data_IF_385695876114
#
_entry.id   IF_385695876114
#
_cell.length_a   1.000
_cell.length_b   1.000
_cell.length_c   1.000
_cell.angle_alpha   90.00
_cell.angle_beta   90.00
_cell.angle_gamma   90.00
#
_symmetry.space_group_name_H-M   'P 1'
#
loop_
_entity.id
_entity.type
_entity.pdbx_description
1 polymer ?
#
# COMPACT_ATOMS: atom_id res chain seq x y z
N UNK A 1 24.44 -7.47 1.63
CA UNK A 1 24.18 -6.55 2.30
C UNK A 1 22.66 -5.82 1.50
N UNK A 2 21.34 -5.77 1.87
CA UNK A 2 20.88 -5.26 1.34
C UNK A 2 20.95 -3.40 1.08
N UNK A 3 21.74 -2.74 -0.49
CA UNK A 3 22.21 -1.80 -0.25
C UNK A 3 21.13 -0.83 -0.04
N UNK A 4 21.23 -0.15 1.28
CA UNK A 4 20.41 1.25 1.73
C UNK A 4 20.20 2.62 0.46
N UNK A 5 19.50 2.38 -0.24
CA UNK A 5 19.49 3.52 -1.32
C UNK A 5 18.31 4.88 -0.85
N UNK A 6 19.31 5.71 -0.01
CA UNK A 6 18.84 6.72 0.75
C UNK A 6 18.05 7.88 -0.26
N UNK A 7 17.17 8.57 0.19
CA UNK A 7 16.37 9.73 -0.68
C UNK A 7 17.78 9.98 -0.84
N UNK A 8 17.78 10.82 -2.52
CA UNK A 8 18.69 11.70 -3.08
C UNK A 8 17.50 12.35 -4.23
N UNK A 9 16.93 14.03 -3.48
CA UNK A 9 16.21 14.36 -4.51
C UNK A 9 16.05 15.44 -5.81
N UNK A 10 16.40 14.63 -6.58
CA UNK A 10 17.18 15.05 -7.48
C UNK A 10 15.92 15.88 -8.73
N UNK A 11 16.16 17.30 -9.55
CA UNK A 11 15.40 17.96 -10.36
C UNK A 11 14.72 16.92 -11.19
N UNK A 12 15.71 16.05 -12.07
CA UNK A 12 15.58 15.57 -13.09
C UNK A 12 14.28 14.23 -12.98
N UNK A 13 14.50 13.40 -12.39
CA UNK A 13 13.63 12.37 -11.74
C UNK A 13 12.13 12.99 -11.69
N UNK A 14 12.38 14.01 -10.89
CA UNK A 14 10.70 14.63 -10.28
C UNK A 14 10.19 15.28 -11.77
N UNK A 15 10.75 15.80 -12.13
CA UNK A 15 10.20 16.49 -13.75
C UNK A 15 10.06 15.58 -14.54
N UNK A 16 10.65 14.66 -15.15
CA UNK A 16 10.13 13.17 -15.31
C UNK A 16 8.66 12.69 -14.66
N UNK A 17 9.05 12.54 -13.57
CA UNK A 17 7.56 12.50 -12.72
C UNK A 17 6.76 12.68 -13.11
N UNK A 18 6.60 14.20 -12.99
CA UNK A 18 5.48 15.02 -13.30
C UNK A 18 4.84 15.25 -14.57
N UNK A 19 5.67 14.62 -15.36
CA UNK A 19 5.08 14.99 -16.97
C UNK A 19 4.31 13.46 -17.62
N UNK A 20 4.96 12.01 -16.78
CA UNK A 20 4.20 10.69 -17.23
C UNK A 20 3.15 10.93 -15.91
N UNK A 21 2.88 11.35 -14.96
CA UNK A 21 1.90 11.22 -13.91
C UNK A 21 0.60 11.37 -14.57
N UNK A 22 0.06 11.86 -14.79
CA UNK A 22 -1.14 12.07 -15.77
C UNK A 22 -1.48 10.76 -16.80
N UNK A 23 -0.61 10.72 -17.85
CA UNK A 23 -0.52 9.74 -18.59
C UNK A 23 -0.44 8.64 -17.86
N UNK A 24 0.09 8.64 -16.58
CA UNK A 24 0.35 6.92 -16.11
C UNK A 24 -1.06 6.57 -15.34
N UNK A 25 -1.61 7.64 -14.61
CA UNK A 25 -2.86 7.37 -14.12
C UNK A 25 -3.98 7.02 -15.41
N UNK A 26 -4.16 7.71 -16.24
CA UNK A 26 -5.40 7.56 -16.73
C UNK A 26 -5.00 6.53 -18.14
N UNK A 27 -3.95 6.00 -18.78
CA UNK A 27 -3.67 4.72 -19.52
C UNK A 27 -2.91 3.77 -18.73
N UNK A 28 -2.16 3.54 -17.86
CA UNK A 28 -1.72 2.41 -17.15
C UNK A 28 -2.44 2.08 -15.79
N UNK A 29 -3.10 3.28 -15.15
CA UNK A 29 -3.68 2.80 -14.07
C UNK A 29 -5.38 3.11 -13.98
N UNK A 30 -5.44 3.16 -15.49
CA UNK A 30 -6.94 3.11 -16.02
C UNK A 30 -8.08 4.22 -15.02
N UNK A 31 -7.40 5.06 -14.38
CA UNK A 31 -7.99 6.16 -13.14
C UNK A 31 -8.61 7.27 -14.09
N UNK A 32 -10.10 7.11 -14.37
CA UNK A 32 -10.63 7.79 -15.11
C UNK A 32 -10.84 9.26 -14.73
N UNK A 33 -11.24 9.65 -13.48
CA UNK A 33 -11.32 11.01 -12.90
C UNK A 33 -10.44 10.65 -11.62
N UNK A 34 -10.12 11.73 -11.03
CA UNK A 34 -9.73 12.04 -9.63
C UNK A 34 -10.84 13.01 -8.97
N UNK A 35 -11.41 13.03 -8.19
CA UNK A 35 -12.23 14.17 -7.59
C UNK A 35 -12.32 14.17 -5.72
N UNK A 36 -11.62 15.24 -5.27
CA UNK A 36 -10.69 15.72 -4.36
C UNK A 36 -11.71 16.53 -2.92
N UNK A 37 -11.88 16.57 -1.82
CA UNK A 37 -13.03 17.16 -0.76
C UNK A 37 -12.12 17.35 0.03
N UNK A 38 -12.10 18.77 0.46
CA UNK A 38 -11.50 19.50 1.44
C UNK A 38 -10.26 19.49 1.42
N UNK A 39 -10.18 19.86 -0.02
CA UNK A 39 -8.06 20.06 -0.57
C UNK A 39 -7.53 21.29 0.32
N UNK A 40 -8.67 22.43 0.59
CA UNK A 40 -8.25 23.39 1.46
C UNK A 40 -7.51 23.17 2.57
N UNK A 41 -7.55 22.23 3.31
CA UNK A 41 -6.93 22.05 4.51
C UNK A 41 -5.87 21.41 4.23
N UNK A 42 -5.46 20.36 3.37
CA UNK A 42 -3.73 20.08 2.44
C UNK A 42 -3.32 21.07 2.31
N UNK A 43 -3.84 22.52 1.84
CA UNK A 43 -3.66 24.13 1.04
C UNK A 43 -2.51 24.42 2.30
N UNK A 44 -3.90 24.53 3.11
CA UNK A 44 -3.20 25.18 4.56
C UNK A 44 -1.77 24.66 5.35
N UNK A 45 -2.29 23.22 4.93
CA UNK A 45 -0.98 22.85 6.29
C UNK A 45 0.34 22.72 5.24
N UNK A 46 0.48 22.29 4.50
CA UNK A 46 1.04 22.85 3.33
C UNK A 46 1.96 23.79 3.05
N UNK A 47 0.95 24.79 3.40
CA UNK A 47 1.47 26.33 3.10
C UNK A 47 2.13 26.90 4.76
N UNK A 48 1.54 25.84 5.50
CA UNK A 48 2.22 26.04 7.46
C UNK A 48 3.67 25.83 7.23
N UNK A 49 3.79 24.53 7.13
CA UNK A 49 5.07 24.15 6.73
C UNK A 49 6.19 24.22 5.59
N UNK A 50 5.64 25.05 4.79
CA UNK A 50 6.59 25.76 3.53
C UNK A 50 7.10 27.16 4.31
N UNK A 51 6.18 27.77 5.17
CA UNK A 51 6.43 29.02 6.07
C UNK A 51 7.43 28.50 7.32
N UNK A 52 7.52 27.51 7.76
CA UNK A 52 8.23 26.93 8.71
C UNK A 52 7.80 26.92 9.91
N UNK A 53 6.15 27.12 10.02
CA UNK A 53 5.32 27.08 10.90
C UNK A 53 4.63 25.52 11.63
N UNK A 54 5.09 24.73 10.82
CA UNK A 54 5.42 23.20 11.63
C UNK A 54 5.96 22.40 10.46
N UNK A 55 6.01 21.07 11.33
CA UNK A 55 6.66 19.75 10.55
C UNK A 55 4.94 19.53 10.26
N UNK A 56 5.39 18.38 9.07
CA UNK A 56 4.43 17.67 8.66
C UNK A 56 4.56 15.97 8.59
N UNK A 57 3.60 15.33 8.30
CA UNK A 57 3.54 14.26 8.35
C UNK A 57 2.43 14.25 7.72
N UNK A 58 2.01 13.19 6.35
CA UNK A 58 0.83 12.97 6.17
C UNK A 58 0.25 11.46 5.56
N UNK A 59 -0.52 11.56 6.81
CA UNK A 59 -0.53 10.08 7.10
C UNK A 59 -1.81 9.23 5.74
N UNK A 60 -1.76 8.71 4.94
CA UNK A 60 -2.39 8.12 3.91
C UNK A 60 -3.01 7.10 3.94
N UNK A 61 -4.22 6.65 3.76
CA UNK A 61 -4.95 5.15 3.31
C UNK A 61 -4.03 4.19 2.32
N UNK A 62 -4.01 3.17 2.50
CA UNK A 62 -3.12 2.48 1.37
C UNK A 62 -4.00 1.39 0.86
N UNK A 63 -5.37 1.26 0.23
CA UNK A 63 -6.12 0.43 0.07
C UNK A 63 -5.72 -0.32 -1.63
N UNK A 64 -4.89 0.84 -1.73
CA UNK A 64 -4.46 0.38 -3.51
C UNK A 64 -3.35 0.24 -4.08
N UNK A 65 -2.53 -0.46 -4.93
CA UNK A 65 -1.31 -0.58 -5.51
C UNK A 65 -0.82 1.08 -6.44
N UNK A 66 -2.01 1.61 -6.75
CA UNK A 66 -2.16 2.88 -7.38
C UNK A 66 -2.36 4.08 -6.35
N UNK A 67 -2.36 4.18 -5.29
CA UNK A 67 -2.48 4.96 -4.17
C UNK A 67 -1.12 6.11 -4.40
N UNK A 68 0.29 5.37 -4.12
CA UNK A 68 1.49 6.68 -4.36
C UNK A 68 1.10 7.31 -5.79
N UNK A 69 0.62 7.11 -7.05
CA UNK A 69 0.25 7.73 -8.04
C UNK A 69 -0.85 8.87 -7.63
N UNK A 70 -1.68 8.42 -7.21
CA UNK A 70 -2.82 9.21 -6.67
C UNK A 70 -2.59 10.47 -5.95
N UNK A 71 -1.39 9.84 -4.54
CA UNK A 71 -1.47 11.09 -3.89
C UNK A 71 -0.15 11.79 -4.21
N UNK A 72 0.74 11.66 -5.14
CA UNK A 72 1.37 12.25 -5.96
C UNK A 72 1.08 13.38 -6.97
N UNK A 73 -0.26 13.18 -7.76
CA UNK A 73 -0.84 13.55 -8.41
C UNK A 73 -1.87 15.09 -6.93
N UNK A 74 -2.16 14.51 -6.06
CA UNK A 74 -3.11 14.83 -5.55
C UNK A 74 -2.28 16.10 -4.98
N UNK A 75 -0.92 16.21 -4.43
CA UNK A 75 0.22 16.90 -3.86
C UNK A 75 0.82 17.64 -4.93
N UNK A 76 1.70 17.25 -6.14
CA UNK A 76 1.86 18.05 -7.18
C UNK A 76 0.95 18.78 -7.81
N UNK A 77 -0.37 18.69 -8.21
CA UNK A 77 -1.39 19.05 -9.01
C UNK A 77 -2.55 19.47 -8.23
N UNK A 78 -3.19 18.72 -7.45
CA UNK A 78 -4.55 19.58 -7.16
C UNK A 78 -4.22 20.54 -6.36
N UNK A 79 -3.60 20.40 -5.47
CA UNK A 79 -3.14 21.33 -4.27
C UNK A 79 -2.78 22.61 -4.68
N UNK A 80 -1.77 22.61 -5.86
CA UNK A 80 -1.71 23.57 -6.43
C UNK A 80 -2.71 24.46 -7.48
N UNK A 81 -3.50 23.82 -7.82
CA UNK A 81 -4.82 24.35 -8.41
C UNK A 81 -5.54 24.80 -7.63
N UNK A 82 -5.77 24.76 -6.57
CA UNK A 82 -6.70 24.94 -5.24
C UNK A 82 -6.33 25.88 -4.73
N UNK A 83 -4.59 25.88 -4.22
CA UNK A 83 -4.14 27.35 -4.02
C UNK A 83 -4.46 28.25 -4.67
N UNK A 84 -4.10 28.45 -6.33
CA UNK A 84 -4.44 29.41 -7.14
C UNK A 84 -5.48 29.85 -7.09
N UNK A 85 -6.69 29.01 -6.69
CA UNK A 85 -8.20 29.29 -6.55
C UNK A 85 -8.39 30.10 -5.45
N UNK A 86 -7.88 29.51 -4.27
CA UNK A 86 -7.90 30.17 -2.80
C UNK A 86 -7.22 31.10 -2.50
N UNK A 87 -6.28 32.28 -3.64
CA UNK A 87 -5.09 33.60 -3.63
C UNK A 87 -3.48 32.81 -2.39
N UNK A 88 -3.75 31.34 -2.29
CA UNK A 88 -3.08 30.96 -1.38
C UNK A 88 -1.85 31.04 -2.35
N UNK A 89 -0.11 31.36 -2.07
CA UNK A 89 1.40 31.38 -3.11
C UNK A 89 1.93 30.47 -2.05
N UNK A 90 1.72 29.23 -2.81
CA UNK A 90 2.62 27.67 -2.29
C UNK A 90 4.31 28.07 -3.03
N UNK A 91 5.21 27.31 -2.52
CA UNK A 91 6.45 27.43 -3.35
C UNK A 91 5.65 26.29 -4.73
N UNK A 92 6.75 26.69 -5.74
CA UNK A 92 6.60 25.81 -6.80
C UNK A 92 6.65 24.36 -6.78
N UNK A 93 7.25 23.87 -5.97
CA UNK A 93 8.03 22.81 -5.85
C UNK A 93 6.75 22.33 -4.42
N UNK A 94 6.05 21.49 -4.82
CA UNK A 94 5.13 20.91 -4.19
C UNK A 94 5.35 19.66 -3.80
N UNK A 95 5.97 19.01 -2.71
CA UNK A 95 6.18 16.92 -3.09
C UNK A 95 6.02 16.76 -1.51
N UNK A 96 6.02 15.37 -1.53
CA UNK A 96 6.18 14.67 -0.35
C UNK A 96 7.54 13.13 -0.34
N UNK A 97 8.25 12.98 1.06
CA UNK A 97 8.98 12.02 0.49
C UNK A 97 8.21 10.88 1.08
N UNK A 98 7.97 10.08 0.91
CA UNK A 98 7.09 9.23 0.06
C UNK A 98 7.70 7.73 0.66
N UNK A 99 7.10 6.97 2.12
CA UNK A 99 7.77 5.79 2.58
C UNK A 99 7.68 5.05 1.74
N UNK A 100 8.21 4.26 1.61
CA UNK A 100 8.29 2.32 0.80
C UNK A 100 8.15 1.45 1.29
N UNK A 101 8.02 0.05 1.08
CA UNK A 101 8.92 -1.18 1.83
C UNK A 101 9.89 -1.11 0.76
N UNK A 102 11.27 -1.04 1.43
CA UNK A 102 12.43 -1.95 0.61
C UNK A 102 12.13 -2.90 -0.20
N UNK A 103 11.50 -3.74 -0.02
CA UNK A 103 10.98 -4.94 -0.84
C UNK A 103 10.69 -4.68 -2.37
N UNK A 104 10.20 -3.57 -2.47
CA UNK A 104 9.59 -2.92 -3.58
C UNK A 104 11.38 -2.73 -4.78
N UNK A 105 12.26 -2.89 -3.84
CA UNK A 105 13.31 -2.65 -4.95
C UNK A 105 14.33 -4.07 -5.11
N UNK A 106 13.52 -4.96 -4.56
CA UNK A 106 13.77 -6.37 -5.15
C UNK A 106 13.36 -6.94 -6.56
N UNK A 107 11.85 -6.40 -7.22
CA UNK A 107 11.43 -6.59 -8.13
C UNK A 107 11.69 -5.56 -9.04
N UNK A 108 11.94 -4.31 -8.67
CA UNK A 108 12.40 -2.98 -9.82
C UNK A 108 13.50 -3.12 -10.81
N UNK A 109 13.45 -2.69 -11.54
CA UNK A 109 14.62 -2.49 -12.61
C UNK A 109 15.70 -1.34 -12.50
N UNK A 110 16.87 -1.24 -12.98
CA UNK A 110 17.73 -0.30 -13.06
C UNK A 110 17.35 1.30 -12.42
N UNK A 111 16.10 1.53 -13.40
CA UNK A 111 15.54 2.66 -13.52
C UNK A 111 14.54 2.90 -12.45
N UNK A 112 14.04 1.81 -11.83
CA UNK A 112 13.06 2.14 -10.54
C UNK A 112 14.01 2.47 -9.50
N UNK A 113 15.20 1.67 -9.17
CA UNK A 113 16.08 1.85 -7.98
C UNK A 113 16.86 2.88 -8.37
N UNK A 114 17.35 3.93 -9.39
CA UNK A 114 17.35 5.39 -9.42
C UNK A 114 16.35 6.03 -9.48
N UNK A 115 15.31 6.01 -9.93
CA UNK A 115 14.19 6.71 -9.73
C UNK A 115 13.65 7.16 -8.37
N UNK A 116 13.45 6.07 -7.56
CA UNK A 116 12.54 5.87 -6.32
C UNK A 116 13.43 7.27 -5.12
N UNK A 117 14.79 6.79 -4.94
CA UNK A 117 15.69 7.77 -4.37
C UNK A 117 16.10 8.81 -4.89
N UNK A 118 15.41 9.18 -6.36
CA UNK A 118 15.66 10.19 -7.60
C UNK A 118 14.45 11.10 -6.95
N UNK A 119 13.32 10.58 -6.90
CA UNK A 119 12.11 11.87 -6.45
C UNK A 119 12.01 11.50 -4.81
N UNK A 120 12.98 11.36 -3.73
CA UNK A 120 13.10 11.80 -2.65
C UNK A 120 12.63 10.51 -2.03
N UNK A 121 11.73 9.28 -2.47
CA UNK A 121 11.57 8.31 -1.41
C UNK A 121 12.08 7.50 -0.59
N UNK A 122 11.46 7.51 0.06
CA UNK A 122 12.26 6.79 1.56
C UNK A 122 11.74 5.16 1.58
N UNK A 123 13.45 4.50 1.57
CA UNK A 123 13.24 2.87 1.83
C UNK A 123 13.05 2.50 3.00
N UNK A 124 12.20 1.86 3.81
CA UNK A 124 12.02 0.81 4.77
C UNK A 124 11.90 -0.37 5.22
N UNK A 125 12.72 -0.56 5.80
CA UNK A 125 12.36 -2.56 6.13
C UNK A 125 11.41 -2.17 7.23
N UNK A 126 10.46 -3.11 7.03
CA UNK A 126 9.17 -3.15 8.22
C UNK A 126 9.29 -4.04 9.18
N UNK A 127 10.53 -4.94 9.11
CA UNK A 127 10.45 -6.31 10.42
C UNK A 127 11.87 -6.00 11.02
N UNK A 128 13.57 -5.47 10.20
CA UNK A 128 14.72 -5.73 10.76
C UNK A 128 14.67 -4.24 11.52
N UNK A 129 15.63 -3.92 12.35
CA UNK A 129 16.06 -2.66 12.98
C UNK A 129 16.60 -2.23 11.73
N UNK A 130 15.64 -1.45 10.92
CA UNK A 130 15.88 -0.05 10.22
C UNK A 130 16.68 1.11 10.65
N UNK A 131 17.77 0.63 10.87
CA UNK A 131 18.50 2.04 11.66
C UNK A 131 18.79 2.71 11.24
N UNK A 132 18.76 2.51 9.51
CA UNK A 132 19.52 3.68 8.46
C UNK A 132 17.97 4.67 7.89
N UNK A 133 17.03 3.62 7.73
CA UNK A 133 15.80 4.30 7.15
C UNK A 133 14.97 5.48 8.35
N UNK A 134 15.09 5.18 9.70
CA UNK A 134 14.83 5.46 11.13
C UNK A 134 15.40 6.68 11.12
N UNK A 135 16.84 6.70 10.74
CA UNK A 135 17.55 7.84 11.29
C UNK A 135 17.14 8.81 9.87
N UNK A 136 17.10 8.09 8.65
CA UNK A 136 16.42 9.30 7.19
C UNK A 136 15.46 9.85 7.90
N UNK A 137 14.52 8.89 8.42
CA UNK A 137 13.14 9.64 8.30
C UNK A 137 13.50 10.92 9.66
N UNK A 138 14.03 10.15 10.73
CA UNK A 138 13.84 11.38 11.77
C UNK A 138 14.89 13.08 11.22
N UNK A 139 15.72 12.63 10.50
CA UNK A 139 16.20 13.68 9.79
C UNK A 139 15.54 14.50 8.79
N UNK A 140 14.84 14.04 8.18
CA UNK A 140 14.02 14.65 7.25
C UNK A 140 12.85 15.46 7.62
N UNK A 141 12.47 14.76 9.28
CA UNK A 141 11.24 15.54 9.80
C UNK A 141 11.62 16.83 10.21
N UNK A 142 12.84 16.50 10.51
CA UNK A 142 13.58 18.17 11.31
C UNK A 142 14.28 18.85 10.18
N UNK A 143 14.67 18.42 9.49
CA UNK A 143 15.46 19.36 9.08
C UNK A 143 14.93 19.22 7.04
N UNK A 144 14.07 18.40 6.38
CA UNK A 144 13.55 18.24 5.30
C UNK A 144 12.97 19.03 5.12
N UNK A 145 13.07 19.48 3.53
CA UNK A 145 12.05 20.61 2.57
C UNK A 145 11.01 19.90 2.08
N UNK A 146 10.10 18.80 2.42
CA UNK A 146 9.46 18.61 2.11
C UNK A 146 8.79 17.49 2.99
N UNK A 147 7.53 17.42 3.57
CA UNK A 147 6.68 17.07 4.64
C UNK A 147 7.32 15.07 4.32
N UNK A 148 6.97 14.26 5.27
CA UNK A 148 7.20 12.17 4.98
C UNK A 148 5.48 12.12 4.61
N UNK A 149 5.47 11.49 4.10
CA UNK A 149 3.99 11.20 3.09
C UNK A 149 4.60 9.46 3.87
N UNK A 150 3.52 9.05 4.44
CA UNK A 150 3.48 7.51 4.74
C UNK A 150 2.25 6.93 4.89
N UNK A 151 1.92 5.80 4.75
CA UNK A 151 0.70 4.22 5.02
C UNK A 151 1.30 3.88 6.24
N UNK A 152 0.16 4.68 7.61
CA UNK A 152 -0.06 3.72 8.59
C UNK A 152 -0.33 2.33 9.23
N UNK A 153 -0.88 1.80 7.46
CA UNK A 153 -1.88 0.60 7.34
C UNK A 153 -0.67 -0.61 6.92
N UNK A 154 0.58 -0.15 7.03
CA UNK A 154 2.03 -1.06 6.98
C UNK A 154 2.11 -1.75 5.41
N UNK A 155 1.40 -1.74 4.78
CA UNK A 155 0.74 -2.49 3.71
C UNK A 155 -0.12 -2.39 3.01
N UNK A 156 -0.57 -2.50 1.39
CA UNK A 156 -1.50 -2.31 0.79
C UNK A 156 -2.54 -3.49 1.41
N UNK A 157 -4.00 -2.84 1.60
CA UNK A 157 -5.02 -3.41 2.55
C UNK A 157 -6.03 -3.98 1.71
N UNK A 158 -6.08 -3.64 0.68
CA UNK A 158 -7.29 -3.51 -0.67
C UNK A 158 -8.65 -3.20 -0.04
N UNK A 159 -9.16 -2.88 1.01
CA UNK A 159 -10.43 -1.84 1.01
C UNK A 159 -10.44 -1.20 1.10
N UNK A 160 -11.95 -0.39 0.31
CA UNK A 160 -12.00 0.77 -0.04
C UNK A 160 -12.93 1.22 1.22
N UNK A 161 -14.20 0.69 2.33
CA UNK A 161 -14.62 0.91 3.10
C UNK A 161 -13.94 0.80 4.77
N UNK A 162 -13.69 0.20 4.53
CA UNK A 162 -12.37 -0.03 6.16
C UNK A 162 -11.38 -0.14 6.23
N UNK A 163 -10.72 0.75 7.35
CA UNK A 163 -9.16 1.35 7.91
C UNK A 163 -8.81 0.13 8.13
N UNK A 164 -7.59 -0.61 7.53
CA UNK A 164 -6.73 -1.37 7.74
C UNK A 164 -5.77 -1.21 9.52
N UNK A 165 -6.13 -2.09 10.32
CA UNK A 165 -4.80 -1.90 11.01
C UNK A 165 -4.03 -0.90 10.98
N UNK A 166 -3.91 0.09 12.13
CA UNK A 166 -3.00 1.48 11.92
C UNK A 166 -1.63 0.67 12.94
N UNK A 167 -0.70 1.04 12.24
CA UNK A 167 0.96 1.22 12.68
C UNK A 167 1.38 2.31 13.97
N UNK A 168 1.42 1.89 14.88
CA UNK A 168 1.93 2.98 16.34
C UNK A 168 3.28 4.02 15.51
N UNK A 169 3.92 3.48 14.71
CA UNK A 169 4.95 3.88 13.95
C UNK A 169 5.00 5.55 13.41
N UNK A 170 3.78 6.41 13.17
CA UNK A 170 3.66 7.35 12.41
C UNK A 170 3.55 8.39 14.08
N UNK A 171 3.28 7.67 15.27
CA UNK A 171 3.38 8.37 16.60
C UNK A 171 4.97 7.78 17.10
N UNK A 172 5.29 7.41 17.11
CA UNK A 172 6.90 7.18 17.48
C UNK A 172 7.62 8.24 16.58
N UNK A 173 7.70 8.18 15.15
CA UNK A 173 8.28 9.11 14.52
C UNK A 173 7.77 10.75 14.56
N UNK A 174 6.70 11.18 15.45
CA UNK A 174 6.36 12.31 15.63
C UNK A 174 7.15 12.91 16.90
N UNK A 175 6.86 11.56 17.71
CA UNK A 175 7.26 12.17 19.29
C UNK A 175 9.00 12.37 19.17
N UNK A 176 9.76 11.17 18.20
CA UNK A 176 10.93 11.30 18.20
C UNK A 176 11.25 12.88 17.40
N UNK A 177 10.68 12.89 16.69
CA UNK A 177 11.18 14.71 15.66
C UNK A 177 10.78 15.57 16.69
N UNK A 178 9.85 15.46 17.66
CA UNK A 178 9.59 16.39 18.66
C UNK A 178 10.53 16.66 19.61
N UNK A 179 11.31 15.23 20.12
CA UNK A 179 12.65 15.49 21.12
C UNK A 179 14.11 16.00 20.11
N UNK A 180 14.25 15.79 18.96
CA UNK A 180 15.25 15.87 18.07
C UNK A 180 15.30 17.25 18.14
N UNK A 181 13.64 18.26 17.82
CA UNK A 181 13.83 19.45 17.15
C UNK A 181 14.33 19.77 18.89
N UNK A 182 12.96 20.02 20.21
CA UNK A 182 13.77 20.63 21.73
C UNK A 182 15.38 20.24 21.46
N UNK A 183 15.65 19.27 21.20
CA UNK A 183 17.35 19.53 21.40
C UNK A 183 18.02 20.51 20.97
N UNK A 184 17.70 20.53 19.87
CA UNK A 184 18.36 22.32 18.81
C UNK A 184 17.20 23.49 19.07
N UNK A 185 16.70 23.66 19.95
CA UNK A 185 15.67 24.80 20.02
C UNK A 185 14.79 25.07 19.61
N UNK A 186 14.33 24.04 18.55
CA UNK A 186 13.14 24.22 18.06
C UNK A 186 12.17 24.38 18.72
N UNK A 187 10.90 24.97 18.42
CA UNK A 187 9.74 24.53 19.42
C UNK A 187 8.60 24.13 18.45
N UNK A 188 8.70 24.74 16.72
CA UNK A 188 7.84 24.21 15.84
C UNK A 188 6.77 23.02 16.39
N UNK A 189 5.62 23.23 16.02
CA UNK A 189 4.87 22.12 16.14
C UNK A 189 4.88 21.05 14.70
N UNK A 190 4.07 19.76 15.51
CA UNK A 190 4.54 18.70 14.31
C UNK A 190 2.68 18.64 14.14
N UNK A 191 2.71 18.55 13.15
CA UNK A 191 1.30 17.97 12.56
C UNK A 191 1.24 16.72 11.45
N UNK A 192 -0.27 15.74 12.01
CA UNK A 192 -0.36 14.70 11.51
C UNK A 192 -1.34 15.25 10.09
N UNK A 193 -1.21 14.99 9.07
CA UNK A 193 -2.45 14.98 8.17
C UNK A 193 -2.95 13.99 7.95
N UNK A 194 -4.26 13.16 8.39
CA UNK A 194 -4.56 12.43 7.65
C UNK A 194 -5.47 12.12 6.43
N UNK A 195 -5.08 11.75 5.20
CA UNK A 195 -5.71 11.59 3.94
C UNK A 195 -6.00 10.16 3.36
N UNK A 196 -7.74 9.72 3.32
CA UNK A 196 -8.14 8.98 2.60
C UNK A 196 -8.75 9.08 1.40
N UNK A 197 -8.45 7.72 0.59
CA UNK A 197 -8.37 7.47 -0.69
C UNK A 197 -9.83 6.45 -0.41
N UNK A 198 -10.50 6.22 -2.31
CA UNK A 198 -11.67 5.14 -1.91
C UNK A 198 -11.67 5.35 -3.75
N UNK A 199 -11.57 4.62 -4.26
CA UNK A 199 -12.07 4.11 -5.46
C UNK A 199 -13.63 3.65 -5.80
N UNK A 200 -13.73 4.35 -7.17
CA UNK A 200 -15.17 3.79 -7.33
C UNK A 200 -14.66 3.37 -8.73
N UNK A 201 -15.36 2.09 -9.09
CA UNK A 201 -15.25 1.30 -10.39
C UNK A 201 -16.12 2.05 -11.84
N UNK A 202 -17.04 3.16 -11.37
CA UNK A 202 -17.73 3.80 -12.20
C UNK A 202 -18.85 2.76 -12.55
N UNK A 203 -19.52 3.27 -14.65
CA UNK A 203 -20.68 2.83 -14.77
C UNK A 203 -20.18 1.47 -15.21
N UNK A 204 -19.12 0.66 -15.83
CA UNK A 204 -18.81 -0.28 -16.05
C UNK A 204 -18.98 -1.54 -15.09
N UNK A 205 -18.93 -0.73 -13.89
CA UNK A 205 -19.14 -2.12 -12.73
C UNK A 205 -19.84 -3.32 -12.71
N UNK A 206 -21.00 -3.22 -13.15
CA UNK A 206 -22.18 -4.50 -13.19
C UNK A 206 -22.04 -4.89 -14.73
N UNK A 207 -20.82 -4.40 -15.70
CA UNK A 207 -20.46 -5.02 -16.73
C UNK A 207 -19.42 -6.30 -16.17
N UNK A 208 -18.55 -5.75 -15.16
CA UNK A 208 -17.31 -6.50 -14.94
C UNK A 208 -17.53 -7.54 -14.13
N UNK A 209 -18.32 -6.95 -12.58
CA UNK A 209 -19.40 -8.06 -11.98
C UNK A 209 -19.72 -9.36 -12.81
N UNK A 210 -20.54 -9.45 -13.87
CA UNK A 210 -21.01 -10.52 -14.64
C UNK A 210 -20.29 -10.43 -15.14
N UNK A 211 -19.08 -10.26 -15.73
CA UNK A 211 -18.49 -11.25 -16.19
C UNK A 211 -17.10 -12.26 -15.38
N UNK A 212 -17.05 -12.05 -13.52
CA UNK A 212 -16.37 -12.28 -13.04
C UNK A 212 -17.87 -13.48 -12.70
N UNK A 213 -19.07 -13.13 -12.13
CA UNK A 213 -20.09 -14.17 -12.20
C UNK A 213 -20.12 -15.62 -13.25
N UNK A 214 -19.96 -15.05 -14.63
CA UNK A 214 -19.45 -15.47 -15.60
C UNK A 214 -18.57 -16.84 -15.39
N UNK A 215 -17.53 -16.64 -15.53
CA UNK A 215 -16.41 -17.54 -15.17
C UNK A 215 -16.23 -18.21 -13.93
N UNK A 216 -17.18 -17.48 -12.89
CA UNK A 216 -17.39 -18.56 -11.88
C UNK A 216 -18.43 -19.53 -11.90
N UNK A 217 -19.24 -19.54 -12.89
CA UNK A 217 -20.58 -20.08 -13.37
C UNK A 217 -20.06 -21.41 -13.44
N UNK A 218 -18.95 -21.41 -14.39
CA UNK A 218 -17.93 -22.07 -15.45
C UNK A 218 -16.87 -22.46 -14.42
N UNK A 219 -16.69 -22.09 -13.78
CA UNK A 219 -15.71 -22.69 -12.50
C UNK A 219 -16.22 -23.81 -11.65
N UNK A 220 -17.60 -23.51 -11.27
CA UNK A 220 -18.36 -24.51 -9.91
C UNK A 220 -19.41 -24.91 -11.26
N UNK A 221 -19.28 -25.10 -12.59
CA UNK A 221 -20.36 -25.87 -13.25
C UNK A 221 -21.78 -25.40 -13.01
N UNK A 222 -22.24 -24.27 -12.27
CA UNK A 222 -23.78 -24.63 -11.45
C UNK A 222 -23.95 -22.89 -12.08
N UNK A 223 -24.91 -22.64 -11.97
CA UNK A 223 -26.02 -21.21 -12.89
C UNK A 223 -25.79 -20.30 -12.06
N UNK A 224 -25.44 -18.95 -11.26
CA UNK A 224 -26.07 -18.25 -10.04
C UNK A 224 -26.50 -17.40 -10.50
N UNK A 225 -26.53 -17.19 -12.02
CA UNK A 225 -27.61 -15.92 -12.53
C UNK A 225 -28.56 -15.58 -11.59
N UNK A 226 -29.43 -16.39 -11.04
CA UNK A 226 -30.60 -15.67 -10.34
C UNK A 226 -30.32 -15.47 -8.73
N UNK A 227 -29.62 -15.45 -8.45
CA UNK A 227 -29.15 -14.96 -7.12
C UNK A 227 -29.18 -13.78 -6.89
N UNK A 228 -29.76 -12.92 -5.72
CA UNK A 228 -29.76 -11.90 -5.28
C UNK A 228 -27.71 -11.86 -4.85
N UNK A 229 -27.86 -10.31 -5.55
CA UNK A 229 -26.73 -9.36 -5.29
C UNK A 229 -25.52 -10.43 -3.89
N UNK A 230 -26.35 -10.65 -2.90
CA UNK A 230 -25.87 -10.79 -1.65
C UNK A 230 -24.87 -12.35 -1.75
N UNK A 231 -26.10 -12.70 -2.43
CA UNK A 231 -25.66 -14.57 -3.19
C UNK A 231 -25.05 -14.48 -3.73
N UNK A 232 -24.45 -13.43 -4.78
CA UNK A 232 -23.54 -13.24 -5.76
C UNK A 232 -22.52 -13.43 -5.25
N UNK A 233 -22.48 -12.15 -3.54
CA UNK A 233 -20.80 -12.12 -3.56
C UNK A 233 -20.32 -13.09 -2.32
N UNK A 234 -21.62 -14.02 -1.77
CA UNK A 234 -21.19 -14.92 -0.86
C UNK A 234 -20.88 -16.10 -1.50
N UNK A 235 -21.10 -16.31 -2.82
CA UNK A 235 -20.69 -17.78 -4.04
C UNK A 235 -19.60 -17.01 -4.27
N UNK A 236 -19.37 -15.93 -4.53
CA UNK A 236 -17.78 -15.36 -5.42
C UNK A 236 -16.84 -16.01 -4.55
N UNK A 237 -17.33 -15.33 -3.16
CA UNK A 237 -16.02 -15.53 -1.90
C UNK A 237 -15.66 -16.93 -1.35
N UNK A 238 -17.18 -18.14 -1.57
CA UNK A 238 -16.66 -19.61 -1.69
C UNK A 238 -16.38 -19.98 -2.33
N UNK A 239 -16.55 -19.54 -3.95
CA UNK A 239 -15.76 -20.22 -5.13
C UNK A 239 -14.28 -19.84 -4.96
N UNK A 240 -14.29 -18.83 -4.62
CA UNK A 240 -12.75 -18.36 -4.67
C UNK A 240 -11.79 -19.02 -3.93
N UNK A 241 -12.34 -19.41 -2.87
CA UNK A 241 -11.67 -20.73 -1.64
C UNK A 241 -11.55 -21.65 -2.23
N UNK A 242 -13.26 -22.19 -2.42
CA UNK A 242 -12.72 -23.61 -3.16
C UNK A 242 -11.92 -24.38 -3.88
N UNK A 243 -11.67 -23.18 -5.37
CA UNK A 243 -10.82 -23.01 -5.80
C UNK A 243 -8.96 -23.14 -5.36
N UNK A 244 -9.39 -22.37 -4.42
CA UNK A 244 -8.02 -22.09 -3.73
C UNK A 244 -7.57 -23.36 -3.26
N UNK A 245 -8.84 -24.05 -2.12
CA UNK A 245 -8.56 -25.46 -1.45
C UNK A 245 -7.98 -26.48 -1.94
N UNK A 246 -9.48 -26.70 -3.45
CA UNK A 246 -8.40 -27.85 -4.47
C UNK A 246 -7.05 -27.71 -4.83
N UNK A 247 -7.11 -26.67 -5.33
CA UNK A 247 -5.59 -26.31 -5.87
C UNK A 247 -4.64 -26.59 -4.95
N UNK A 248 -4.79 -26.25 -3.32
CA UNK A 248 -3.41 -26.52 -2.46
C UNK A 248 -3.85 -27.80 -1.79
N UNK A 249 -5.07 -28.69 -1.24
CA UNK A 249 -5.33 -30.09 -1.21
C UNK A 249 -4.53 -30.59 -2.11
N UNK A 250 -4.60 -30.90 -3.43
CA UNK A 250 -4.44 -31.47 -4.55
C UNK A 250 -2.44 -31.46 -4.93
N UNK A 251 -2.26 -29.86 -5.01
CA UNK A 251 -0.73 -30.19 -5.60
C UNK A 251 0.34 -29.84 -4.20
N UNK A 252 -0.02 -29.58 -2.95
CA UNK A 252 0.84 -29.32 -2.22
C UNK A 252 0.54 -29.82 -1.12
N UNK A 253 -0.48 -31.25 -0.76
CA UNK A 253 -1.17 -32.18 0.24
C UNK A 253 -1.14 -30.96 1.80
N UNK A 254 -1.63 -30.25 1.69
CA UNK A 254 -1.98 -28.97 2.97
C UNK A 254 -3.28 -29.90 3.59
N UNK A 255 -3.54 -30.04 4.61
CA UNK A 255 -4.42 -30.15 5.53
C UNK A 255 -5.09 -28.82 5.98
N UNK A 256 -6.39 -28.49 5.51
CA UNK A 256 -7.36 -27.79 5.54
C UNK A 256 -8.44 -27.88 6.75
N UNK A 257 -9.21 -27.02 7.31
CA UNK A 257 -9.92 -27.23 7.97
C UNK A 257 -11.02 -27.85 7.35
N UNK A 258 -12.30 -28.37 8.00
CA UNK A 258 -13.50 -29.06 7.60
C UNK A 258 -14.40 -27.91 8.02
N UNK A 259 -14.50 -26.83 9.01
CA UNK A 259 -15.05 -25.67 9.13
C UNK A 259 -16.42 -25.71 8.07
N UNK A 260 -17.41 -24.93 8.22
CA UNK A 260 -18.37 -24.31 7.44
C UNK A 260 -17.71 -22.77 7.13
N UNK A 261 -17.65 -21.98 8.06
CA UNK A 261 -17.73 -21.03 8.42
C UNK A 261 -16.34 -20.59 6.97
N UNK A 262 -17.08 -19.33 6.54
CA UNK A 262 -15.89 -18.61 5.59
C UNK A 262 -14.44 -17.91 6.14
N UNK A 263 -14.65 -17.74 6.91
CA UNK A 263 -13.43 -16.86 7.71
C UNK A 263 -12.72 -17.77 8.39
N UNK A 264 -13.46 -19.01 9.00
CA UNK A 264 -12.36 -20.22 9.85
C UNK A 264 -11.74 -20.93 8.24
N UNK A 265 -12.11 -20.93 7.25
CA UNK A 265 -11.42 -21.74 5.89
C UNK A 265 -10.51 -20.56 5.25
N UNK A 266 -10.81 -19.57 5.25
CA UNK A 266 -9.76 -18.08 4.60
C UNK A 266 -8.79 -18.53 5.57
N UNK A 267 -8.87 -18.17 6.84
CA UNK A 267 -7.97 -18.53 7.83
C UNK A 267 -6.81 -19.61 7.88
N UNK A 268 -7.61 -20.58 7.52
CA UNK A 268 -6.80 -22.01 7.58
C UNK A 268 -5.89 -22.47 6.29
N UNK A 269 -6.76 -21.57 5.20
CA UNK A 269 -5.86 -21.45 4.16
C UNK A 269 -4.84 -20.87 4.00
N UNK A 270 -4.79 -19.43 4.31
CA UNK A 270 -4.09 -18.79 4.82
C UNK A 270 -2.76 -19.04 5.48
N UNK A 271 -2.95 -19.54 6.75
CA UNK A 271 -2.29 -19.77 7.39
C UNK A 271 -0.97 -21.40 6.95
N UNK A 272 -1.94 -22.25 6.05
CA UNK A 272 -1.48 -23.35 5.30
C UNK A 272 -0.48 -22.86 4.00
N UNK A 273 -1.09 -21.86 3.91
CA UNK A 273 -0.39 -21.63 2.37
C UNK A 273 1.70 -20.40 3.14
N UNK A 274 1.09 -19.91 4.21
CA UNK A 274 2.07 -19.19 4.47
C UNK A 274 3.22 -20.62 5.20
N UNK A 275 2.88 -21.53 5.50
CA UNK A 275 3.63 -22.39 5.93
C UNK A 275 4.45 -22.74 5.65
N UNK A 276 3.83 -23.60 3.92
CA UNK A 276 4.64 -23.05 2.82
C UNK A 276 5.80 -22.65 3.03
N UNK A 277 5.69 -21.33 2.67
CA UNK A 277 6.71 -20.62 2.60
C UNK A 277 7.34 -20.47 3.81
N UNK A 278 6.88 -20.72 4.73
CA UNK A 278 7.96 -20.65 6.22
C UNK A 278 8.82 -21.53 6.14
N UNK A 279 8.38 -23.06 5.56
CA UNK A 279 8.91 -24.18 5.67
C UNK A 279 10.58 -23.88 4.62
N UNK A 280 9.83 -23.99 3.47
CA UNK A 280 10.95 -23.64 2.55
C UNK A 280 11.72 -22.77 2.86
N UNK A 281 11.97 -21.65 3.93
CA UNK A 281 12.91 -20.92 4.21
C UNK A 281 13.64 -21.43 5.80
N UNK A 282 12.85 -22.29 5.95
CA UNK A 282 13.64 -22.45 7.58
C UNK A 282 12.61 -21.47 8.60
N UNK A 283 11.40 -20.50 8.46
CA UNK A 283 10.95 -20.34 9.02
C UNK A 283 10.60 -20.43 10.25
N UNK A 284 9.96 -20.16 11.63
CA UNK A 284 9.23 -19.91 12.29
C UNK A 284 7.60 -19.42 11.78
N UNK A 285 6.58 -19.90 12.34
CA UNK A 285 5.18 -19.87 11.60
C UNK A 285 4.82 -18.94 13.16
N UNK A 286 5.42 -17.88 13.48
CA UNK A 286 5.22 -17.02 14.43
C UNK A 286 4.49 -15.96 14.20
N UNK A 287 3.47 -15.08 14.96
CA UNK A 287 3.34 -14.23 15.32
C UNK A 287 1.91 -13.63 13.96
N UNK A 288 1.47 -12.07 14.19
CA UNK A 288 0.35 -11.94 13.09
C UNK A 288 0.79 -12.26 11.95
N UNK A 289 -0.77 -12.73 11.20
CA UNK A 289 -0.53 -12.60 9.45
C UNK A 289 0.70 -11.42 8.36
N UNK A 290 0.55 -10.30 9.18
CA UNK A 290 0.83 -9.18 8.47
C UNK A 290 3.03 -9.24 8.73
N UNK A 291 3.78 -10.09 10.10
CA UNK A 291 4.32 -10.13 10.68
C UNK A 291 5.11 -11.31 9.86
N UNK A 292 4.12 -12.06 9.65
CA UNK A 292 4.76 -13.60 9.23
C UNK A 292 5.10 -13.22 7.34
N UNK A 293 4.24 -12.65 7.00
CA UNK A 293 4.35 -12.26 5.26
C UNK A 293 5.92 -11.24 5.44
N UNK A 294 5.79 -10.13 6.08
CA UNK A 294 6.79 -9.30 6.11
C UNK A 294 8.22 -10.39 6.47
N UNK A 295 8.12 -10.79 7.48
CA UNK A 295 9.16 -11.91 7.32
C UNK A 295 9.68 -12.83 5.81
N UNK A 296 8.32 -13.43 5.33
CA UNK A 296 8.63 -14.29 3.78
C UNK A 296 8.97 -13.24 2.59
N UNK A 297 8.73 -12.11 2.69
CA UNK A 297 9.26 -10.88 1.55
C UNK A 297 10.89 -10.58 2.41
N UNK A 298 11.08 -10.24 3.34
CA UNK A 298 12.70 -10.27 3.86
C UNK A 298 13.50 -11.54 3.32
N UNK A 299 13.14 -12.39 3.46
CA UNK A 299 13.64 -13.95 3.11
C UNK A 299 13.78 -13.60 1.82
N UNK A 300 12.99 -13.63 1.06
CA UNK A 300 12.96 -13.71 -0.26
C UNK A 300 13.96 -12.69 -0.84
N UNK A 301 13.96 -11.49 -0.48
CA UNK A 301 14.86 -10.32 -0.86
C UNK A 301 16.28 -10.55 -0.77
N UNK A 302 16.74 -11.65 0.12
CA UNK A 302 17.86 -12.18 0.30
C UNK A 302 18.30 -13.07 -0.41
N UNK A 303 17.50 -13.65 -1.45
CA UNK A 303 17.10 -15.16 -1.62
C UNK A 303 16.94 -15.00 -3.16
N UNK A 304 16.77 -13.81 -3.69
CA UNK A 304 16.59 -13.52 -5.50
C UNK A 304 16.72 -14.34 -6.71
N UNK A 305 18.11 -14.95 -6.27
CA UNK A 305 18.51 -15.61 -7.23
C UNK A 305 18.01 -17.08 -7.35
N UNK A 306 17.69 -17.58 -6.43
CA UNK A 306 16.98 -19.14 -6.75
C UNK A 306 15.78 -19.47 -7.18
N UNK A 307 15.87 -20.32 -8.25
CA UNK A 307 15.10 -20.80 -9.33
C UNK A 307 12.94 -20.97 -8.93
N UNK A 308 13.36 -21.43 -7.42
CA UNK A 308 11.79 -22.12 -6.78
C UNK A 308 11.19 -21.11 -6.16
N UNK A 309 11.93 -19.63 -6.28
CA UNK A 309 11.16 -18.54 -5.83
C UNK A 309 10.19 -17.91 -5.76
N UNK A 310 10.10 -18.42 -7.18
CA UNK A 310 8.24 -17.57 -7.63
C UNK A 310 7.33 -18.68 -7.05
N UNK A 311 7.69 -19.75 -6.91
CA UNK A 311 6.41 -20.79 -6.03
C UNK A 311 5.86 -20.40 -4.60
N UNK A 312 6.89 -19.96 -3.97
CA UNK A 312 7.20 -18.59 -2.51
C UNK A 312 6.15 -17.77 -2.89
N UNK A 313 6.18 -17.12 -4.01
CA UNK A 313 6.30 -15.78 -4.14
C UNK A 313 4.76 -15.88 -4.84
N UNK A 314 4.20 -16.87 -5.17
CA UNK A 314 2.58 -17.10 -5.57
C UNK A 314 1.93 -17.73 -4.87
N UNK A 315 2.53 -18.52 -3.62
CA UNK A 315 2.07 -18.88 -2.13
C UNK A 315 2.08 -17.28 -1.32
N UNK A 316 2.49 -16.15 -1.30
CA UNK A 316 1.96 -14.72 -0.77
C UNK A 316 1.01 -14.18 -1.27
N UNK A 317 1.04 -14.12 -2.66
CA UNK A 317 0.24 -13.31 -3.65
C UNK A 317 -1.51 -13.99 -3.10
N UNK A 318 -1.64 -15.40 -3.48
CA UNK A 318 -2.76 -15.90 -2.65
C UNK A 318 -3.07 -15.64 -1.32
N UNK A 319 -2.28 -15.87 -0.54
CA UNK A 319 -2.63 -15.57 1.05
C UNK A 319 -3.19 -13.66 1.13
N UNK A 320 -2.24 -13.18 0.57
CA UNK A 320 -2.65 -11.43 0.02
C UNK A 320 -3.74 -11.59 -0.50
N UNK A 321 -4.16 -11.84 -1.25
CA UNK A 321 -5.64 -11.91 -1.75
C UNK A 321 -6.17 -12.52 -0.91
N UNK A 322 -6.68 -13.29 -0.60
CA UNK A 322 -6.95 -14.05 0.60
C UNK A 322 -7.79 -13.43 1.88
N UNK A 323 -6.84 -12.88 2.73
CA UNK A 323 -6.75 -12.37 3.45
C UNK A 323 -7.82 -11.11 3.55
N UNK A 324 -7.49 -10.46 1.96
CA UNK A 324 -8.07 -9.18 1.95
C UNK A 324 -9.79 -9.38 1.26
N UNK A 325 -10.08 -10.62 1.14
CA UNK A 325 -11.69 -10.75 0.36
C UNK A 325 -12.39 -10.74 1.34
N UNK A 326 -13.27 -9.57 1.04
CA UNK A 326 -14.54 -9.06 1.87
C UNK A 326 -15.48 -9.55 1.32
N UNK A 327 -16.82 -10.20 1.51
CA UNK A 327 -18.51 -10.44 0.98
C UNK A 327 -18.73 -9.20 0.87
N UNK A 328 -18.76 -8.31 2.16
CA UNK A 328 -19.53 -6.78 1.68
C UNK A 328 -19.12 -5.64 1.45
N UNK A 329 -17.84 -6.10 0.86
CA UNK A 329 -17.17 -5.67 -0.70
C UNK A 329 -17.79 -5.35 -1.63
N UNK A 330 -18.65 -6.78 -2.33
CA UNK A 330 -19.14 -6.86 -3.24
C UNK A 330 -20.72 -6.64 -3.53
N UNK A 331 -21.28 -6.65 -2.32
CA UNK A 331 -22.53 -5.46 -1.91
C UNK A 331 -22.43 -4.64 -1.79
N UNK A 332 -21.32 -3.56 -1.21
CA UNK A 332 -21.97 -2.10 -1.61
C UNK A 332 -20.71 -1.56 -3.13
N UNK A 333 -20.59 -2.45 -3.70
CA UNK A 333 -19.80 -1.78 -5.10
C UNK A 333 -20.84 -1.74 -6.31
#
# INVERSE_FOLDING_TARGET
>A
MSNYLAPNFRRLPFHIMRCVLKPTLRFHEKIVSIDDSNTKTLVNELKEFQDGKSRLIIAFRHPSKHDPAIFMHLIDNRVKKRAKKEGFKLNRLTHAHFVYGQWILTWTNRTGKWFLPGIGAIPVNNKSKDISGIKTIRELLVNGKFPIAIAPEGQVTYHNHKCGELESGIISMASWCKEDMLKKGLETPIKIMPITVKYDYGKNKKREILKLTTLLNKALGSDISTATRRIEAELFTLATINIAEEKYRDKFNVTLTDSFETEDRINSLCDSVLKLGEKYFNLPADGTFLNRILTLRESISRNMDIPELNVVLNHMEVADILEYIDPDYILDS
#
